data_IF_848753111755
#
_entry.id   IF_848753111755
#
_cell.length_a   1.000
_cell.length_b   1.000
_cell.length_c   1.000
_cell.angle_alpha   90.00
_cell.angle_beta   90.00
_cell.angle_gamma   90.00
#
_symmetry.space_group_name_H-M   'P 1'
#
loop_
_entity.id
_entity.type
_entity.pdbx_description
1 polymer ?
#
# COMPACT_ATOMS: atom_id res chain seq x y z
N UNK A 1 -29.37 -31.40 -14.75
CA UNK A 1 -30.00 -30.29 -15.40
C UNK A 1 -29.15 -29.00 -15.64
N UNK A 2 -28.25 -29.09 -16.35
CA UNK A 2 -26.93 -27.85 -16.27
C UNK A 2 -28.16 -26.25 -17.07
N UNK A 3 -28.43 -25.68 -15.94
CA UNK A 3 -29.28 -24.52 -17.19
C UNK A 3 -28.11 -23.77 -17.96
N UNK A 4 -27.77 -23.23 -19.11
CA UNK A 4 -27.27 -22.72 -19.81
C UNK A 4 -27.17 -21.03 -18.91
N UNK A 5 -26.50 -20.49 -18.07
CA UNK A 5 -26.76 -19.49 -17.77
C UNK A 5 -25.64 -18.72 -18.45
N UNK A 6 -26.40 -17.82 -19.15
CA UNK A 6 -25.13 -17.24 -19.99
C UNK A 6 -24.26 -16.18 -19.35
N UNK A 7 -23.60 -16.29 -18.81
CA UNK A 7 -23.11 -15.56 -17.77
C UNK A 7 -22.19 -13.95 -18.86
N UNK A 8 -22.49 -12.85 -18.66
CA UNK A 8 -21.94 -11.52 -19.31
C UNK A 8 -20.47 -11.35 -18.12
N UNK A 9 -19.34 -11.48 -19.00
CA UNK A 9 -17.99 -11.36 -18.05
C UNK A 9 -18.04 -9.79 -18.15
N UNK A 10 -18.13 -8.89 -18.84
CA UNK A 10 -17.77 -7.35 -18.90
C UNK A 10 -18.90 -7.20 -17.50
N UNK A 11 -19.93 -7.79 -17.73
CA UNK A 11 -21.24 -6.91 -16.38
C UNK A 11 -20.88 -7.43 -15.02
N UNK A 12 -20.12 -9.20 -14.95
CA UNK A 12 -19.71 -9.37 -13.61
C UNK A 12 -18.23 -8.94 -13.37
N UNK A 13 -17.45 -8.53 -14.20
CA UNK A 13 -16.15 -7.97 -14.27
C UNK A 13 -16.66 -6.22 -13.32
N UNK A 14 -17.40 -5.89 -13.99
CA UNK A 14 -17.99 -4.29 -13.62
C UNK A 14 -18.34 -4.52 -12.08
N UNK A 15 -18.98 -5.37 -11.86
CA UNK A 15 -19.70 -5.68 -10.49
C UNK A 15 -18.87 -5.88 -9.61
N UNK A 16 -17.79 -6.28 -9.48
CA UNK A 16 -16.77 -6.96 -8.82
C UNK A 16 -16.40 -5.73 -8.47
N UNK A 17 -15.44 -4.95 -9.54
CA UNK A 17 -14.53 -3.96 -9.75
C UNK A 17 -15.38 -2.73 -8.72
N UNK A 18 -16.66 -2.63 -8.40
CA UNK A 18 -17.63 -1.54 -7.91
C UNK A 18 -17.35 -2.40 -6.38
N UNK A 19 -17.32 -3.49 -5.59
CA UNK A 19 -17.14 -3.86 -4.37
C UNK A 19 -18.62 -5.01 -4.40
N UNK A 20 -19.40 -4.53 -5.56
CA UNK A 20 -20.65 -5.35 -5.32
C UNK A 20 -20.77 -6.53 -4.60
N UNK A 21 -21.68 -7.16 -3.76
CA UNK A 21 -22.31 -8.07 -2.78
C UNK A 21 -23.13 -9.61 -3.28
N UNK A 22 -23.64 -8.56 -4.45
CA UNK A 22 -25.13 -8.98 -4.95
C UNK A 22 -24.28 -10.19 -6.45
N UNK A 23 -22.89 -10.51 -6.32
CA UNK A 23 -22.39 -11.00 -7.42
C UNK A 23 -22.88 -12.63 -6.99
N UNK A 24 -23.12 -13.65 -7.94
CA UNK A 24 -23.49 -15.14 -7.37
C UNK A 24 -22.04 -15.64 -8.01
N UNK A 25 -22.17 -16.77 -6.90
CA UNK A 25 -21.32 -17.00 -6.10
C UNK A 25 -21.01 -18.28 -7.47
N UNK A 26 -22.04 -18.61 -7.99
CA UNK A 26 -22.15 -19.46 -8.91
C UNK A 26 -21.29 -19.35 -10.42
N UNK A 27 -21.03 -17.60 -10.82
CA UNK A 27 -20.55 -16.97 -11.84
C UNK A 27 -19.11 -16.98 -11.21
N UNK A 28 -18.19 -16.83 -9.99
CA UNK A 28 -17.36 -16.73 -9.86
C UNK A 28 -16.40 -18.00 -10.92
N UNK A 29 -16.44 -18.54 -10.41
CA UNK A 29 -15.68 -20.10 -11.47
C UNK A 29 -15.41 -19.52 -13.20
N UNK A 30 -16.55 -19.27 -13.46
CA UNK A 30 -16.42 -18.64 -14.80
C UNK A 30 -15.85 -17.23 -14.98
N UNK A 31 -15.59 -16.35 -14.00
CA UNK A 31 -15.12 -15.35 -13.75
C UNK A 31 -13.61 -15.24 -13.97
N UNK A 32 -13.06 -16.34 -12.79
CA UNK A 32 -11.55 -16.74 -12.58
C UNK A 32 -11.14 -17.11 -14.09
N UNK A 33 -12.18 -18.24 -15.04
CA UNK A 33 -11.83 -18.98 -15.96
C UNK A 33 -11.04 -17.93 -17.55
N UNK A 34 -11.89 -17.22 -17.08
CA UNK A 34 -11.92 -16.04 -18.37
C UNK A 34 -10.75 -14.89 -17.96
N UNK A 35 -10.67 -14.35 -16.49
CA UNK A 35 -9.97 -13.62 -16.53
C UNK A 35 -8.33 -14.18 -16.69
N UNK A 36 -7.99 -15.66 -16.36
CA UNK A 36 -6.50 -16.70 -16.51
C UNK A 36 -6.88 -16.49 -17.84
N UNK A 37 -7.61 -16.68 -18.51
CA UNK A 37 -6.92 -16.77 -20.30
C UNK A 37 -6.82 -14.97 -20.88
N UNK A 38 -7.28 -14.71 -20.02
CA UNK A 38 -6.76 -13.36 -20.66
C UNK A 38 -5.65 -12.86 -20.13
N UNK A 39 -5.09 -13.53 -18.93
CA UNK A 39 -4.08 -13.10 -17.93
C UNK A 39 -4.06 -11.74 -17.35
N UNK A 40 -5.75 -11.18 -16.60
CA UNK A 40 -5.90 -10.05 -16.36
C UNK A 40 -5.77 -10.12 -14.95
N UNK A 41 -4.55 -9.63 -14.37
CA UNK A 41 -4.57 -10.21 -12.94
C UNK A 41 -5.47 -8.93 -11.74
N UNK A 42 -5.90 -7.59 -12.90
CA UNK A 42 -6.97 -6.68 -11.92
C UNK A 42 -8.21 -7.75 -11.81
N UNK A 43 -8.31 -8.51 -13.23
CA UNK A 43 -10.07 -9.25 -12.73
C UNK A 43 -9.79 -9.86 -11.22
N UNK A 44 -8.42 -10.76 -11.87
CA UNK A 44 -8.71 -11.82 -10.77
C UNK A 44 -8.52 -11.19 -8.88
N UNK A 45 -7.83 -9.82 -8.82
CA UNK A 45 -7.55 -9.42 -7.69
C UNK A 45 -9.28 -8.95 -6.99
N UNK A 46 -9.73 -8.47 -8.00
CA UNK A 46 -12.07 -8.31 -8.00
C UNK A 46 -11.80 -9.25 -7.02
N UNK A 47 -11.57 -10.39 -7.33
CA UNK A 47 -12.38 -11.79 -7.05
C UNK A 47 -11.62 -12.42 -5.62
N UNK A 48 -10.51 -11.96 -5.61
CA UNK A 48 -9.77 -11.94 -4.78
C UNK A 48 -10.74 -10.91 -3.42
N UNK A 49 -10.70 -9.89 -3.74
CA UNK A 49 -11.66 -8.85 -2.91
C UNK A 49 -12.63 -9.43 -2.31
N UNK A 50 -13.38 -9.98 -3.33
CA UNK A 50 -14.99 -10.38 -3.14
C UNK A 50 -14.92 -11.99 -2.31
N UNK A 51 -13.95 -12.51 -2.28
CA UNK A 51 -13.69 -13.83 -1.22
C UNK A 51 -13.58 -13.37 0.61
N UNK A 52 -12.83 -11.99 0.57
CA UNK A 52 -12.10 -11.44 1.77
C UNK A 52 -13.56 -11.12 2.34
N UNK A 53 -14.13 -9.90 1.58
CA UNK A 53 -15.62 -9.45 1.45
C UNK A 53 -16.79 -10.19 1.81
N UNK A 54 -16.71 -11.06 1.00
CA UNK A 54 -18.43 -11.88 0.61
C UNK A 54 -18.00 -12.80 1.50
N UNK A 55 -16.99 -14.05 1.57
CA UNK A 55 -16.93 -14.47 1.98
C UNK A 55 -16.22 -15.00 3.41
N UNK A 56 -15.41 -13.81 4.19
CA UNK A 56 -14.37 -14.05 4.80
C UNK A 56 -13.70 -15.07 4.99
N UNK A 57 -13.63 -15.97 3.32
CA UNK A 57 -12.48 -16.69 3.20
C UNK A 57 -10.91 -16.15 3.02
N UNK A 58 -10.27 -15.95 4.26
CA UNK A 58 -8.69 -14.91 3.58
C UNK A 58 -8.23 -16.23 3.36
N UNK A 59 -8.05 -17.46 3.22
CA UNK A 59 -7.47 -18.32 2.38
C UNK A 59 -6.97 -18.26 0.99
N UNK A 60 -8.65 -18.15 0.65
CA UNK A 60 -8.62 -18.12 -0.71
C UNK A 60 -8.67 -16.49 -1.31
N UNK A 61 -8.56 -15.59 -0.54
CA UNK A 61 -7.65 -14.08 -0.93
C UNK A 61 -6.62 -14.37 -1.35
N UNK A 62 -6.06 -14.78 -0.45
CA UNK A 62 -4.35 -14.96 -0.32
C UNK A 62 -3.56 -15.72 -1.29
N UNK A 63 -4.92 -16.75 -1.60
CA UNK A 63 -4.32 -17.34 -3.06
C UNK A 63 -4.53 -16.87 -4.21
N UNK A 64 -5.38 -16.22 -4.47
CA UNK A 64 -5.45 -15.28 -5.47
C UNK A 64 -5.36 -14.13 -5.71
N UNK A 65 -5.24 -13.49 -4.55
CA UNK A 65 -4.31 -12.03 -4.35
C UNK A 65 -2.51 -12.35 -4.77
N UNK A 66 -2.42 -13.55 -4.61
CA UNK A 66 -0.90 -14.17 -4.96
C UNK A 66 -0.75 -14.31 -6.44
N UNK A 67 -1.77 -15.12 -6.98
CA UNK A 67 -1.88 -15.32 -8.32
C UNK A 67 -1.50 -13.77 -9.22
N UNK A 68 -2.88 -12.97 -8.60
CA UNK A 68 -2.82 -11.70 -9.55
C UNK A 68 -1.49 -10.32 -9.49
N UNK A 69 -1.01 -10.36 -8.20
CA UNK A 69 0.26 -9.94 -8.43
C UNK A 69 1.44 -10.32 -9.16
N UNK A 70 1.12 -11.79 -8.90
CA UNK A 70 2.22 -12.27 -10.26
C UNK A 70 1.85 -12.24 -12.08
N UNK A 71 0.58 -11.70 -11.83
CA UNK A 71 0.46 -11.62 -13.49
C UNK A 71 0.25 -9.97 -13.68
N UNK A 72 0.56 -9.13 -12.18
CA UNK A 72 0.93 -7.42 -12.15
C UNK A 72 0.09 -6.65 -12.00
N UNK A 73 -0.70 -7.22 -11.37
CA UNK A 73 -1.99 -6.70 -10.51
C UNK A 73 -1.27 -5.32 -9.50
N UNK A 74 -1.70 -3.63 -9.43
CA UNK A 74 -1.03 -3.21 -8.57
C UNK A 74 -1.30 -3.49 -7.13
N UNK A 75 -3.23 -3.44 -7.42
CA UNK A 75 -3.76 -3.65 -6.14
C UNK A 75 -3.41 -4.89 -5.36
N UNK A 76 -3.41 -5.83 -6.12
CA UNK A 76 -2.98 -7.71 -5.48
C UNK A 76 -1.24 -7.38 -5.05
N UNK A 77 -0.77 -6.87 -5.91
CA UNK A 77 1.19 -5.80 -5.04
C UNK A 77 0.98 -5.00 -3.77
N UNK A 78 0.10 -4.23 -3.92
CA UNK A 78 -0.29 -3.31 -2.44
C UNK A 78 -0.67 -4.09 -1.49
N UNK A 79 -2.01 -4.98 -1.49
CA UNK A 79 -2.70 -5.72 -0.47
C UNK A 79 -1.77 -6.78 0.37
N UNK A 80 -0.83 -7.40 -0.85
CA UNK A 80 0.00 -8.62 -0.46
C UNK A 80 1.13 -7.51 0.32
N UNK A 81 1.62 -6.44 0.34
CA UNK A 81 2.39 -5.76 0.95
C UNK A 81 1.91 -5.28 2.18
N UNK A 82 0.65 -5.14 2.44
CA UNK A 82 0.12 -4.79 3.59
C UNK A 82 0.35 -6.27 4.50
N UNK A 83 -0.37 -7.34 4.20
CA UNK A 83 -0.34 -9.14 4.52
C UNK A 83 1.12 -8.62 5.09
N UNK A 84 2.02 -8.86 4.23
CA UNK A 84 3.85 -9.05 4.88
C UNK A 84 4.07 -7.85 5.54
N UNK A 85 3.69 -6.96 5.80
CA UNK A 85 4.09 -5.57 7.22
C UNK A 85 3.28 -5.57 7.88
N UNK A 86 1.92 -6.44 8.25
CA UNK A 86 1.46 -6.74 9.25
C UNK A 86 1.38 -8.24 10.18
N UNK A 87 1.89 -9.01 8.85
CA UNK A 87 2.13 -10.20 9.66
C UNK A 87 1.27 -11.43 10.29
N UNK A 88 -0.07 -10.09 9.99
CA UNK A 88 -1.46 -11.37 10.74
C UNK A 88 -1.68 -12.53 9.67
N UNK A 89 -1.84 -12.63 8.65
CA UNK A 89 -2.75 -13.58 7.62
C UNK A 89 -0.90 -13.82 6.57
N UNK A 90 0.02 -13.48 6.50
CA UNK A 90 1.34 -13.56 5.91
C UNK A 90 2.38 -13.80 7.73
N UNK A 91 3.30 -14.56 7.44
CA UNK A 91 4.70 -14.39 8.06
C UNK A 91 5.64 -12.53 7.99
N UNK A 92 5.08 -11.67 8.42
CA UNK A 92 5.98 -10.88 8.39
C UNK A 92 7.53 -10.51 7.67
N UNK A 93 7.36 -10.01 6.97
CA UNK A 93 8.76 -10.11 5.73
C UNK A 93 8.74 -8.43 5.25
N UNK A 94 9.23 -7.71 5.63
CA UNK A 94 9.52 -6.35 5.49
C UNK A 94 10.20 -6.58 3.64
N UNK A 95 10.98 -7.09 3.64
CA UNK A 95 11.91 -7.37 1.94
C UNK A 95 10.48 -7.22 0.64
N UNK A 96 9.67 -8.60 1.23
CA UNK A 96 8.35 -8.72 0.46
C UNK A 96 7.60 -7.65 0.57
N UNK A 97 7.19 -7.21 1.76
CA UNK A 97 6.54 -5.90 1.86
C UNK A 97 6.53 -4.90 0.73
N UNK A 98 7.83 -4.40 0.95
CA UNK A 98 8.87 -3.57 0.04
C UNK A 98 8.94 -3.89 -1.50
N UNK A 99 8.89 -5.03 -2.20
CA UNK A 99 8.84 -5.60 -2.97
C UNK A 99 7.31 -5.41 -3.91
N UNK A 100 6.70 -5.75 -2.82
CA UNK A 100 5.25 -5.27 -3.20
C UNK A 100 4.45 -4.54 -3.18
N UNK A 101 4.86 -3.29 -2.24
CA UNK A 101 4.58 -1.53 -2.56
C UNK A 101 5.49 -0.80 -3.71
N UNK A 102 6.38 -1.10 -3.97
CA UNK A 102 7.28 -0.86 -5.25
C UNK A 102 6.31 -1.34 -6.30
N UNK A 103 5.77 -2.56 -6.53
CA UNK A 103 5.24 -3.03 -7.86
C UNK A 103 3.53 -2.09 -7.68
N UNK A 104 2.89 -2.23 -6.74
CA UNK A 104 2.12 -1.88 -6.30
C UNK A 104 1.79 0.25 -6.26
N UNK A 105 2.88 0.34 -6.62
CA UNK A 105 2.65 1.89 -6.90
C UNK A 105 1.84 2.85 -7.46
N UNK A 106 1.44 2.30 -8.42
CA UNK A 106 0.52 2.73 -9.51
C UNK A 106 -0.80 3.10 -9.39
N UNK A 107 -1.01 2.42 -8.05
CA UNK A 107 -2.86 2.10 -7.22
C UNK A 107 -2.52 3.51 -6.97
N UNK A 108 -3.60 4.35 -7.40
CA UNK A 108 -4.57 5.74 -7.39
C UNK A 108 -5.15 5.33 -6.12
N UNK A 109 -4.92 5.34 -4.83
CA UNK A 109 -5.32 5.00 -3.85
C UNK A 109 -5.28 6.18 -2.43
N UNK A 110 -4.35 6.99 -2.87
CA UNK A 110 -4.21 8.27 -1.69
C UNK A 110 -4.66 9.35 -2.31
N UNK A 111 -6.10 9.56 -2.32
CA UNK A 111 -6.53 10.89 -2.50
C UNK A 111 -6.02 12.51 -1.29
N UNK A 112 -4.80 12.30 -1.33
CA UNK A 112 -3.96 13.46 -1.05
C UNK A 112 -4.48 14.25 -1.17
N UNK A 113 -5.15 15.44 -0.24
CA UNK A 113 -5.37 16.50 -0.68
C UNK A 113 -4.77 17.57 -1.47
N UNK A 114 -5.05 17.71 -2.62
CA UNK A 114 -3.61 18.77 -2.90
C UNK A 114 -3.64 20.22 -2.17
N UNK A 115 -4.92 21.20 -1.44
CA UNK A 115 -4.58 21.56 -0.75
C UNK A 115 -3.71 20.80 0.62
N UNK A 116 -3.63 20.08 1.21
CA UNK A 116 -2.98 19.59 2.12
C UNK A 116 -1.75 19.41 2.01
N UNK A 117 -1.25 18.55 0.93
CA UNK A 117 0.05 18.00 -0.18
C UNK A 117 0.56 19.98 -0.80
N UNK A 118 -0.02 21.06 -0.92
CA UNK A 118 0.66 22.17 -1.51
C UNK A 118 1.88 22.46 -0.55
N UNK A 119 1.88 22.40 0.20
CA UNK A 119 3.25 22.34 0.87
C UNK A 119 4.31 21.26 0.79
N UNK A 120 3.81 20.09 0.37
CA UNK A 120 4.61 18.99 0.28
C UNK A 120 4.87 19.49 -1.16
N UNK A 121 4.20 19.61 -2.11
CA UNK A 121 4.79 20.18 -3.48
C UNK A 121 5.26 21.29 -3.90
N UNK A 122 5.47 22.35 -3.03
CA UNK A 122 6.77 23.48 -2.73
C UNK A 122 8.01 23.13 -2.36
N UNK A 123 8.16 21.91 -1.88
CA UNK A 123 9.41 21.63 -1.31
C UNK A 123 9.91 21.00 -2.87
N UNK A 124 9.45 20.71 -3.71
CA UNK A 124 10.31 20.19 -5.47
C UNK A 124 9.80 18.93 -5.12
N UNK A 125 10.42 17.98 -4.06
CA UNK A 125 9.95 16.59 -4.74
C UNK A 125 9.04 16.07 -3.98
N UNK A 126 7.59 15.71 -4.11
CA UNK A 126 6.57 14.17 -3.85
C UNK A 126 7.86 13.18 -4.49
N UNK A 127 8.44 12.47 -3.48
CA UNK A 127 8.72 11.57 -3.76
C UNK A 127 8.17 10.55 -1.70
N UNK A 128 6.91 10.92 -1.95
CA UNK A 128 6.04 10.66 -0.90
C UNK A 128 5.84 9.22 -1.61
N UNK A 129 6.93 8.45 -1.62
CA UNK A 129 6.32 6.83 -2.45
C UNK A 129 5.46 6.68 -1.22
N UNK A 130 4.22 5.54 -2.04
CA UNK A 130 3.43 4.66 -0.79
C UNK A 130 3.99 4.14 0.02
N UNK A 131 5.44 3.97 -0.01
CA UNK A 131 5.90 3.12 1.08
C UNK A 131 6.31 4.27 2.19
N UNK A 132 6.64 5.69 2.00
CA UNK A 132 6.81 6.41 3.52
C UNK A 132 5.37 6.95 3.13
N UNK A 133 4.03 6.73 2.85
CA UNK A 133 2.59 7.03 3.95
C UNK A 133 2.60 6.07 4.71
N UNK A 134 2.93 4.42 4.24
CA UNK A 134 2.43 3.33 4.67
C UNK A 134 3.23 3.08 6.06
N UNK A 135 4.63 3.73 5.67
CA UNK A 135 5.66 3.80 6.91
C UNK A 135 4.68 4.79 8.11
N UNK A 136 4.44 5.68 7.95
CA UNK A 136 3.66 6.72 8.63
C UNK A 136 2.57 6.36 9.49
N UNK A 137 1.45 5.53 8.54
CA UNK A 137 0.39 5.15 8.90
C UNK A 137 0.61 4.13 9.61
N UNK A 138 1.37 2.94 9.93
CA UNK A 138 1.30 1.58 10.13
C UNK A 138 2.18 2.30 11.65
N UNK A 139 2.99 2.96 12.20
CA UNK A 139 2.99 3.21 13.60
C UNK A 139 4.79 2.27 13.72
N UNK A 140 4.67 1.16 12.96
CA UNK A 140 5.88 0.00 12.84
C UNK A 140 7.36 0.77 12.20
N UNK A 141 8.05 0.96 13.58
CA UNK A 141 9.36 1.61 13.52
C UNK A 141 10.66 1.09 12.72
N UNK A 142 10.41 -0.49 12.72
CA UNK A 142 10.99 -1.37 12.60
C UNK A 142 11.19 -0.91 10.19
N UNK A 143 9.81 -1.15 10.13
CA UNK A 143 9.13 -0.93 8.61
C UNK A 143 10.19 0.36 8.46
N UNK A 144 9.94 1.58 9.35
CA UNK A 144 10.51 2.89 8.73
C UNK A 144 11.73 2.98 8.68
N UNK A 145 12.61 2.36 9.52
CA UNK A 145 14.02 2.15 9.87
C UNK A 145 14.60 1.65 8.32
N UNK A 146 13.76 0.17 8.37
CA UNK A 146 13.85 -0.68 6.69
C UNK A 146 14.05 0.71 5.47
N UNK A 147 12.78 1.12 5.29
CA UNK A 147 12.47 2.02 4.18
C UNK A 147 13.74 2.96 4.19
N UNK A 148 13.87 3.31 5.20
CA UNK A 148 15.27 4.68 5.17
C UNK A 148 16.44 3.90 4.64
N UNK A 149 16.76 3.05 5.21
CA UNK A 149 17.83 2.04 4.46
C UNK A 149 17.93 1.86 3.00
N UNK A 150 16.75 1.63 2.64
CA UNK A 150 16.10 1.58 1.10
C UNK A 150 16.08 2.55 0.54
N UNK A 151 15.67 3.56 0.76
CA UNK A 151 15.51 4.76 0.09
C UNK A 151 15.25 6.18 0.96
N UNK A 152 16.70 6.15 1.13
CA UNK A 152 16.93 7.47 2.61
C UNK A 152 16.10 9.01 1.65
N UNK A 153 15.04 9.15 2.32
CA UNK A 153 14.09 10.10 1.83
C UNK A 153 14.25 11.10 2.87
N UNK A 154 14.43 12.18 2.70
CA UNK A 154 14.17 13.78 3.12
C UNK A 154 12.72 13.68 4.14
N UNK A 155 11.62 13.22 3.48
CA UNK A 155 10.28 13.43 3.86
C UNK A 155 10.74 12.09 5.05
N UNK A 156 10.96 10.74 4.37
CA UNK A 156 10.47 10.08 6.17
C UNK A 156 12.03 10.03 7.22
N UNK A 157 13.38 11.23 6.72
CA UNK A 157 13.87 11.16 7.96
C UNK A 157 13.12 12.16 8.68
N UNK A 158 12.37 13.07 8.21
CA UNK A 158 11.60 13.85 8.90
C UNK A 158 10.29 13.67 10.01
N UNK A 159 9.91 12.51 8.88
CA UNK A 159 8.89 12.06 9.50
C UNK A 159 9.43 11.00 10.63
N UNK A 160 10.06 10.17 11.00
CA UNK A 160 11.11 9.75 11.69
C UNK A 160 11.53 10.29 12.77
N UNK A 161 11.84 11.74 12.64
CA UNK A 161 12.23 12.68 13.73
C UNK A 161 11.07 12.85 14.57
N UNK A 162 9.97 13.19 13.80
CA UNK A 162 8.76 13.45 14.80
C UNK A 162 8.45 12.39 15.69
N UNK A 163 8.39 11.31 15.71
CA UNK A 163 8.70 10.05 16.08
C UNK A 163 8.83 9.79 17.76
N UNK A 164 10.51 10.41 17.19
CA UNK A 164 11.43 10.64 17.94
C UNK A 164 10.81 11.62 19.24
N UNK A 165 10.80 12.67 18.59
CA UNK A 165 10.29 13.64 19.59
C UNK A 165 9.10 13.61 20.35
N UNK A 166 8.17 12.65 19.58
CA UNK A 166 7.07 12.15 20.38
C UNK A 166 7.23 11.08 21.32
N UNK A 167 8.25 10.54 20.99
CA UNK A 167 8.94 9.19 22.25
C UNK A 167 9.35 9.97 23.42
N UNK A 168 9.49 10.97 23.27
CA UNK A 168 10.36 12.05 24.52
C UNK A 168 12.28 11.47 25.07
N UNK A 169 12.46 11.62 25.73
CA UNK A 169 13.59 11.48 26.13
C UNK A 169 15.21 12.20 25.36
N UNK A 170 15.95 12.60 26.05
CA UNK A 170 17.24 13.43 25.82
C UNK A 170 17.82 12.69 24.60
N UNK A 171 18.05 10.89 24.69
CA UNK A 171 18.41 10.30 23.27
C UNK A 171 17.29 10.21 22.04
N UNK A 172 16.29 10.37 22.28
CA UNK A 172 15.29 10.59 21.29
C UNK A 172 15.28 12.07 20.69
N UNK A 173 15.53 12.81 21.38
CA UNK A 173 15.60 14.64 21.34
C UNK A 173 17.07 14.58 20.44
N UNK A 174 17.87 13.71 20.50
CA UNK A 174 19.15 14.27 20.03
C UNK A 174 19.23 13.46 18.45
N UNK A 175 18.89 12.37 18.30
CA UNK A 175 18.17 11.50 16.92
C UNK A 175 17.70 12.24 16.31
N UNK A 176 15.87 12.63 16.84
CA UNK A 176 15.17 13.33 15.59
C UNK A 176 16.24 15.26 14.90
N UNK A 177 16.66 15.32 16.10
CA UNK A 177 17.63 16.52 15.88
C UNK A 177 18.34 16.37 14.68
N UNK A 178 19.41 15.14 14.58
CA UNK A 178 20.07 14.77 13.60
C UNK A 178 19.52 14.73 12.46
N UNK A 179 18.38 13.84 12.32
CA UNK A 179 17.92 13.66 11.46
C UNK A 179 17.09 15.00 10.28
N UNK A 180 16.12 15.80 11.49
CA UNK A 180 15.78 17.15 10.41
C UNK A 180 16.93 17.85 10.22
N UNK A 181 18.15 17.44 10.79
CA UNK A 181 19.40 18.48 10.23
C UNK A 181 19.74 17.60 8.71
N UNK A 182 19.82 16.43 9.10
CA UNK A 182 20.04 15.93 7.33
C UNK A 182 19.02 16.29 6.45
N UNK A 183 18.30 16.11 6.98
CA UNK A 183 16.35 16.26 6.28
C UNK A 183 16.62 17.78 5.48
N UNK A 184 16.71 18.78 6.15
CA UNK A 184 17.05 20.22 6.05
C UNK A 184 18.36 20.82 5.10
N UNK A 185 19.30 19.75 5.08
CA UNK A 185 20.87 19.92 3.95
C UNK A 185 20.26 19.38 2.91
N UNK A 186 19.52 18.51 2.57
CA UNK A 186 18.86 18.16 1.61
C UNK A 186 18.13 18.71 1.13
N UNK A 187 17.37 19.98 1.61
CA UNK A 187 16.93 21.38 1.03
C UNK A 187 15.10 20.71 1.51
N UNK A 188 14.86 19.94 2.35
CA UNK A 188 13.07 19.86 2.87
C UNK A 188 12.82 20.73 3.41
N UNK A 189 11.86 21.73 3.37
CA UNK A 189 11.68 23.26 3.69
C UNK A 189 11.15 22.73 4.99
N UNK A 190 9.91 21.68 5.58
CA UNK A 190 9.67 21.23 6.11
C UNK A 190 10.61 21.23 7.88
N UNK A 191 11.59 20.53 7.26
CA UNK A 191 12.63 20.20 8.50
C UNK A 191 13.36 21.41 8.88
N UNK A 192 13.39 22.39 8.24
CA UNK A 192 13.67 23.56 8.07
C UNK A 192 12.76 24.69 9.35
N UNK A 193 11.81 24.24 9.22
CA UNK A 193 10.91 25.11 9.78
C UNK A 193 10.47 24.48 11.07
N UNK A 194 10.52 23.30 10.97
CA UNK A 194 10.70 22.50 12.91
C UNK A 194 11.54 22.55 13.44
N UNK A 195 13.05 23.04 12.87
CA UNK A 195 14.12 23.17 13.45
C UNK A 195 14.39 24.76 14.08
N UNK A 196 13.64 25.33 13.14
CA UNK A 196 13.49 27.04 13.56
C UNK A 196 12.65 27.26 14.68
N UNK A 197 11.92 26.46 14.97
CA UNK A 197 10.55 26.09 15.78
C UNK A 197 11.23 25.54 17.33
N UNK A 198 12.10 24.92 17.26
CA UNK A 198 13.00 24.31 18.54
C UNK A 198 13.51 25.25 19.40
#
# INVERSE_FOLDING_TARGET
MGGDTNWNYDELVEKLAMGRIDVDDAAIPFVLEEARKRRDGNVIAHVASWYEDVKDDKARYLELAKEAAELGSPEANFWLGHEYLSGENLPRDYEKAYSCFIKGKDVDWVPIDPEENADYERGGEVEVTSEGLLAESCGDIGWWLFVLEKHPSRALKCGLADWYMKQGGDENRKRALKLLEESAKEGFGFARQKLAAL
#
